data_IF_596379391552
#
_entry.id   IF_596379391552
#
_cell.length_a   1.000
_cell.length_b   1.000
_cell.length_c   1.000
_cell.angle_alpha   90.00
_cell.angle_beta   90.00
_cell.angle_gamma   90.00
#
_symmetry.space_group_name_H-M   'P 1'
#
loop_
_entity.id
_entity.type
_entity.pdbx_description
1 polymer ?
#
# COMPACT_ATOMS: atom_id res chain seq x y z
N UNK A 1 -9.66 2.82 -36.68
CA UNK A 1 -8.01 3.13 -35.94
C UNK A 1 -7.07 2.25 -36.88
N UNK A 2 -6.41 3.54 -37.21
CA UNK A 2 -4.79 2.60 -37.86
C UNK A 2 -4.01 2.91 -36.58
N UNK A 3 -2.82 1.60 -37.25
CA UNK A 3 -1.68 0.99 -36.06
C UNK A 3 -0.91 1.65 -36.64
N UNK A 4 -0.15 2.51 -35.86
CA UNK A 4 1.69 3.08 -36.58
C UNK A 4 2.25 2.10 -36.10
N UNK A 5 3.55 1.95 -36.53
CA UNK A 5 4.99 0.67 -36.33
C UNK A 5 5.56 1.72 -35.31
N UNK A 6 5.87 1.04 -34.52
CA UNK A 6 7.02 1.86 -33.33
C UNK A 6 8.29 0.72 -33.58
N UNK A 7 9.30 1.30 -32.76
CA UNK A 7 10.56 0.34 -32.42
C UNK A 7 10.26 -0.59 -31.43
N UNK A 8 10.65 -1.64 -31.99
CA UNK A 8 10.44 -2.66 -30.46
C UNK A 8 11.41 -2.31 -29.14
N UNK A 9 10.47 -2.73 -28.14
CA UNK A 9 10.67 -2.39 -26.65
C UNK A 9 9.92 -2.87 -25.80
N UNK A 10 10.47 -2.63 -24.50
CA UNK A 10 9.38 -3.56 -23.30
C UNK A 10 8.02 -2.46 -23.26
N UNK A 11 6.92 -2.87 -23.30
CA UNK A 11 5.70 -2.24 -24.17
C UNK A 11 4.59 -2.63 -22.73
N UNK A 12 4.57 -3.69 -22.32
CA UNK A 12 3.60 -4.31 -21.13
C UNK A 12 3.69 -3.55 -19.69
N UNK A 13 2.58 -2.62 -19.72
CA UNK A 13 2.36 -1.62 -18.89
C UNK A 13 0.70 -1.29 -18.57
N UNK A 14 0.00 -0.92 -17.48
CA UNK A 14 1.15 -0.89 -16.52
C UNK A 14 1.53 -1.81 -15.54
N UNK A 15 2.46 -1.88 -14.64
CA UNK A 15 3.30 -2.75 -14.13
C UNK A 15 3.21 -2.59 -12.58
N UNK A 16 3.03 -3.56 -11.72
CA UNK A 16 3.47 -3.25 -10.18
C UNK A 16 4.77 -2.41 -9.88
N UNK A 17 4.78 -1.78 -8.93
CA UNK A 17 6.36 -1.19 -8.72
C UNK A 17 6.11 -1.28 -7.00
N UNK A 18 7.13 -2.83 -7.35
CA UNK A 18 7.17 -3.02 -5.80
C UNK A 18 8.67 -2.89 -5.13
N UNK A 19 8.80 -2.67 -3.87
CA UNK A 19 10.22 -2.72 -2.99
C UNK A 19 10.44 -3.90 -2.65
N UNK A 20 11.85 -4.28 -3.05
CA UNK A 20 12.26 -5.95 -2.65
C UNK A 20 12.88 -5.71 -1.64
N UNK A 21 12.26 -6.43 -0.66
CA UNK A 21 13.46 -6.35 0.96
C UNK A 21 14.68 -7.44 0.70
N UNK A 22 15.56 -7.73 1.12
CA UNK A 22 16.67 -9.11 1.27
C UNK A 22 17.73 -8.78 2.11
N UNK A 23 18.23 -9.58 1.82
CA UNK A 23 19.39 -9.82 3.05
C UNK A 23 19.46 -10.65 4.22
N UNK A 24 20.51 -10.65 5.06
CA UNK A 24 20.26 -11.04 6.70
C UNK A 24 20.06 -10.34 7.57
N UNK A 25 20.43 -10.38 9.14
CA UNK A 25 20.37 -9.90 10.50
C UNK A 25 21.34 -8.86 10.45
N UNK A 26 22.49 -8.89 9.84
CA UNK A 26 23.82 -7.92 9.69
C UNK A 26 23.63 -7.30 8.80
N UNK A 27 23.28 -7.34 7.76
CA UNK A 27 22.74 -6.42 6.35
C UNK A 27 21.80 -6.94 5.51
N UNK A 28 20.63 -5.75 5.45
CA UNK A 28 20.02 -5.60 4.68
C UNK A 28 19.45 -4.38 3.67
N UNK A 29 19.01 -4.71 2.60
CA UNK A 29 18.79 -3.52 1.71
C UNK A 29 16.98 -3.48 1.26
N UNK A 30 16.73 -2.50 0.76
CA UNK A 30 15.96 -2.61 -0.44
C UNK A 30 15.59 -2.57 -2.07
N UNK A 31 15.58 -2.62 -3.01
CA UNK A 31 15.13 -2.46 -4.13
C UNK A 31 14.11 -2.39 -4.74
N UNK A 32 13.77 -1.17 -5.85
CA UNK A 32 12.53 -1.09 -6.17
C UNK A 32 12.35 -1.98 -7.66
N UNK A 33 11.51 -2.90 -8.23
CA UNK A 33 11.58 -3.59 -8.85
C UNK A 33 10.02 -3.40 -9.37
N UNK A 34 10.36 -3.27 -11.27
CA UNK A 34 8.83 -3.01 -12.16
C UNK A 34 8.52 -4.83 -12.44
N UNK A 35 9.59 -5.31 -12.91
CA UNK A 35 9.95 -6.01 -13.86
C UNK A 35 9.89 -7.47 -13.01
N UNK A 36 8.36 -7.59 -12.27
CA UNK A 36 7.78 -8.87 -11.56
C UNK A 36 6.45 -9.02 -11.87
N UNK A 37 6.32 -10.02 -11.13
CA UNK A 37 4.61 -10.77 -11.72
C UNK A 37 4.43 -12.33 -11.25
N UNK A 38 3.11 -13.00 -11.44
CA UNK A 38 3.19 -14.15 -10.86
C UNK A 38 3.48 -15.36 -11.78
N UNK A 39 3.75 -16.34 -11.32
CA UNK A 39 4.50 -17.29 -12.62
C UNK A 39 3.14 -18.36 -12.56
N UNK A 40 2.65 -18.61 -11.27
CA UNK A 40 2.11 -20.31 -11.54
C UNK A 40 1.58 -19.90 -10.04
N UNK A 41 -0.05 -20.62 -10.15
CA UNK A 41 -0.80 -20.82 -8.95
C UNK A 41 -0.61 -21.36 -8.04
N UNK A 42 -0.35 -23.49 -8.37
CA UNK A 42 -0.24 -24.45 -7.70
C UNK A 42 1.15 -25.23 -8.30
N UNK A 43 1.92 -25.16 -7.50
CA UNK A 43 2.78 -24.46 -6.01
C UNK A 43 2.23 -23.00 -6.68
N UNK A 44 2.34 -21.80 -5.29
CA UNK A 44 2.17 -20.84 -5.89
C UNK A 44 3.51 -19.80 -6.40
N UNK A 45 4.03 -19.17 -7.06
CA UNK A 45 5.34 -18.73 -7.62
C UNK A 45 5.04 -17.39 -8.59
N UNK A 46 6.59 -16.23 -8.09
CA UNK A 46 6.50 -15.55 -8.74
C UNK A 46 8.10 -14.84 -9.05
N UNK A 47 8.19 -13.82 -9.80
CA UNK A 47 9.46 -13.70 -10.26
C UNK A 47 9.84 -11.92 -9.76
N UNK A 48 10.99 -12.20 -9.91
CA UNK A 48 11.44 -10.60 -9.88
C UNK A 48 12.91 -10.77 -10.75
N UNK A 49 13.18 -9.73 -11.82
CA UNK A 49 14.35 -9.69 -12.92
C UNK A 49 14.73 -8.69 -11.73
N UNK A 50 16.50 -9.14 -11.70
CA UNK A 50 17.24 -7.95 -11.53
C UNK A 50 18.45 -7.82 -11.86
N UNK A 51 19.21 -6.80 -12.08
CA UNK A 51 20.82 -6.82 -12.79
C UNK A 51 21.48 -6.93 -11.80
N UNK A 52 22.70 -8.04 -12.44
CA UNK A 52 23.87 -8.25 -11.76
C UNK A 52 24.33 -6.66 -11.11
N UNK A 53 24.54 -5.75 -11.48
CA UNK A 53 24.85 -4.40 -10.55
C UNK A 53 24.42 -4.05 -9.69
N UNK A 54 23.34 -4.27 -9.24
CA UNK A 54 22.36 -4.12 -8.42
C UNK A 54 22.77 -4.80 -6.89
N UNK A 55 23.09 -4.05 -5.72
CA UNK A 55 23.56 -4.30 -4.63
C UNK A 55 22.84 -5.45 -3.68
N UNK A 56 21.47 -5.81 -4.12
CA UNK A 56 20.41 -6.79 -3.22
C UNK A 56 20.76 -8.16 -4.42
N UNK A 57 21.33 -8.29 -5.46
CA UNK A 57 21.72 -8.85 -6.59
C UNK A 57 22.40 -9.92 -5.27
N UNK A 58 23.50 -10.02 -5.14
CA UNK A 58 24.39 -10.83 -4.39
C UNK A 58 23.83 -11.15 -3.13
N UNK A 59 23.17 -10.20 -2.21
CA UNK A 59 22.34 -10.69 -0.88
C UNK A 59 21.27 -11.53 -0.82
N UNK A 60 20.55 -11.23 -2.25
CA UNK A 60 19.05 -12.72 -2.57
C UNK A 60 19.93 -13.95 -2.49
N UNK A 61 20.96 -13.29 -3.79
CA UNK A 61 21.95 -15.18 -3.88
C UNK A 61 22.34 -15.68 -3.07
N UNK A 62 23.01 -15.07 -1.94
CA UNK A 62 23.58 -15.59 -0.78
C UNK A 62 22.40 -15.95 0.09
N UNK A 63 21.67 -15.38 0.59
CA UNK A 63 20.16 -15.49 1.53
C UNK A 63 19.21 -16.84 0.86
N UNK A 64 19.07 -16.69 -0.63
CA UNK A 64 17.96 -17.13 -0.95
C UNK A 64 17.03 -17.27 -1.08
N UNK A 65 16.92 -15.85 -0.04
CA UNK A 65 15.13 -15.44 0.48
C UNK A 65 15.48 -13.84 -0.39
N UNK A 66 14.15 -13.24 -0.63
CA UNK A 66 13.77 -11.38 -0.38
C UNK A 66 12.36 -12.03 0.03
N UNK A 67 11.93 -10.80 0.15
CA UNK A 67 10.39 -10.23 0.31
C UNK A 67 10.21 -9.38 -1.08
N UNK A 68 8.76 -9.55 -1.45
CA UNK A 68 7.88 -8.53 -1.96
C UNK A 68 6.48 -7.65 -1.32
N UNK A 69 7.25 -5.95 -1.18
CA UNK A 69 6.29 -5.48 -0.87
C UNK A 69 5.31 -4.47 -1.84
N UNK A 70 4.38 -4.91 -1.67
CA UNK A 70 3.52 -3.76 -2.33
C UNK A 70 3.58 -1.82 -2.27
N UNK A 71 3.53 -1.63 -2.88
CA UNK A 71 3.62 -0.06 -2.99
C UNK A 71 2.60 0.68 -3.04
N UNK A 72 2.21 1.59 -1.95
CA UNK A 72 1.03 2.49 -1.91
C UNK A 72 1.26 3.75 -2.39
N UNK A 73 0.15 4.65 -2.34
CA UNK A 73 0.78 6.21 -2.76
C UNK A 73 1.54 6.82 -1.48
N UNK A 74 1.27 6.25 -0.01
CA UNK A 74 1.71 6.25 1.18
C UNK A 74 3.57 5.97 1.00
N UNK A 75 4.40 5.24 0.11
CA UNK A 75 4.97 4.52 0.09
C UNK A 75 5.59 5.50 -1.12
N UNK A 76 5.34 6.45 -2.16
CA UNK A 76 5.87 6.23 -3.69
C UNK A 76 6.60 6.99 -3.59
N UNK A 77 7.36 7.77 -2.22
CA UNK A 77 8.52 8.60 -2.52
C UNK A 77 9.44 7.32 -1.94
N UNK A 78 9.66 6.57 -1.16
CA UNK A 78 10.23 5.66 -0.67
C UNK A 78 10.89 4.81 -1.67
N UNK A 79 9.32 4.34 -2.53
CA UNK A 79 9.56 3.34 -3.97
C UNK A 79 10.27 3.97 -4.73
N UNK A 80 10.43 5.24 -5.59
CA UNK A 80 11.16 5.85 -6.00
C UNK A 80 13.06 5.91 -5.56
N UNK A 81 13.08 6.48 -4.26
CA UNK A 81 14.20 6.60 -3.74
C UNK A 81 15.11 5.01 -3.88
N UNK A 82 14.16 3.97 -2.97
CA UNK A 82 14.97 2.57 -3.32
C UNK A 82 15.46 1.94 -4.76
N UNK A 83 14.79 2.79 -5.61
CA UNK A 83 14.74 2.23 -7.08
C UNK A 83 16.30 3.18 -7.89
N UNK A 84 16.58 4.48 -6.94
CA UNK A 84 17.36 5.08 -7.45
C UNK A 84 18.85 5.56 -7.46
N UNK A 85 18.68 5.19 -4.92
CA UNK A 85 19.94 5.20 -4.71
C UNK A 85 20.55 3.60 -4.53
N UNK A 86 22.03 3.21 -4.44
CA UNK A 86 22.40 2.16 -3.98
C UNK A 86 22.51 1.66 -2.77
N UNK A 87 22.35 0.66 -2.42
CA UNK A 87 22.46 0.16 -0.76
C UNK A 87 23.73 -0.09 -0.58
N UNK A 88 24.77 -0.14 -1.91
CA UNK A 88 26.09 0.05 -1.40
C UNK A 88 26.56 1.40 -0.90
N UNK A 89 26.28 1.88 -0.99
CA UNK A 89 26.34 3.56 0.08
C UNK A 89 25.79 4.08 0.80
N UNK A 90 24.48 3.92 0.90
CA UNK A 90 23.10 4.13 2.10
C UNK A 90 22.59 3.05 2.94
N UNK A 91 22.19 3.37 3.72
CA UNK A 91 21.15 2.49 4.34
C UNK A 91 19.36 2.71 4.12
N UNK A 92 19.24 2.45 3.08
CA UNK A 92 17.81 2.61 2.93
C UNK A 92 16.83 2.42 4.00
N UNK A 93 16.70 1.38 5.17
CA UNK A 93 15.79 1.63 5.57
C UNK A 93 15.89 2.68 6.48
N UNK A 94 17.21 3.03 6.75
CA UNK A 94 17.17 4.10 7.77
C UNK A 94 17.02 5.28 6.93
N UNK A 95 17.48 5.57 6.05
CA UNK A 95 17.54 6.81 5.27
C UNK A 95 15.56 7.21 4.92
N UNK A 96 15.10 6.31 4.71
CA UNK A 96 13.88 6.19 4.45
C UNK A 96 12.78 6.10 5.54
N UNK A 97 13.63 6.14 6.78
CA UNK A 97 12.09 5.36 8.21
C UNK A 97 11.41 4.98 8.18
N UNK A 98 12.34 3.82 7.28
CA UNK A 98 10.92 1.82 7.24
C UNK A 98 11.34 1.42 8.21
N UNK A 99 10.53 0.75 8.80
CA UNK A 99 10.31 0.37 10.10
C UNK A 99 11.01 -1.77 8.97
N UNK A 100 12.28 -2.42 9.60
CA UNK A 100 12.48 -3.87 8.83
C UNK A 100 11.99 -4.93 10.01
N UNK A 101 10.80 -5.81 10.17
CA UNK A 101 10.25 -6.69 10.21
C UNK A 101 10.83 -7.90 9.47
N UNK A 102 10.68 -8.95 10.42
CA UNK A 102 11.03 -9.95 9.76
C UNK A 102 10.15 -11.33 9.56
N UNK A 103 10.76 -12.32 8.48
CA UNK A 103 9.60 -13.85 8.47
C UNK A 103 10.02 -14.45 9.51
N UNK A 104 9.06 -15.52 10.60
CA UNK A 104 9.36 -16.13 11.69
C UNK A 104 10.45 -17.62 11.26
N UNK A 105 10.12 -17.75 9.82
CA UNK A 105 10.58 -19.33 9.50
C UNK A 105 12.06 -19.15 8.38
N UNK A 106 12.28 -17.88 7.74
CA UNK A 106 12.99 -17.71 6.72
C UNK A 106 14.10 -16.71 7.20
N UNK A 107 13.65 -15.71 8.63
CA UNK A 107 14.30 -14.44 8.42
C UNK A 107 14.67 -13.72 7.41
N UNK A 108 13.75 -13.48 6.87
CA UNK A 108 13.87 -12.68 5.71
C UNK A 108 13.04 -11.52 5.94
N UNK A 109 14.11 -10.46 5.48
CA UNK A 109 13.20 -8.68 5.82
C UNK A 109 12.35 -8.45 4.86
N UNK A 110 10.86 -8.00 5.78
CA UNK A 110 9.96 -7.48 5.52
C UNK A 110 9.75 -5.66 5.59
N UNK A 111 8.89 -5.02 4.41
CA UNK A 111 8.83 -3.52 5.28
C UNK A 111 7.87 -3.69 6.08
N UNK A 112 7.51 -2.91 7.14
CA UNK A 112 6.41 -3.26 8.03
C UNK A 112 5.03 -2.23 7.66
N UNK A 113 6.10 -1.18 6.69
CA UNK A 113 4.65 -0.07 6.03
C UNK A 113 3.97 -0.77 5.01
N UNK A 114 4.59 -1.40 4.39
CA UNK A 114 3.65 -2.37 3.31
C UNK A 114 2.74 -2.97 3.63
N UNK A 115 1.16 -2.99 3.08
CA UNK A 115 0.54 -3.50 3.32
C UNK A 115 0.40 -5.18 2.95
N UNK A 116 1.15 -5.38 1.91
CA UNK A 116 1.28 -7.05 1.63
C UNK A 116 2.93 -7.05 1.62
N UNK A 117 3.01 -8.44 2.08
CA UNK A 117 4.66 -8.31 1.97
C UNK A 117 4.93 -9.78 1.84
N UNK A 118 5.29 -10.41 0.68
CA UNK A 118 4.95 -11.57 0.11
C UNK A 118 6.18 -12.37 0.35
N UNK A 119 7.05 -13.25 0.94
CA UNK A 119 8.30 -13.73 1.37
C UNK A 119 8.00 -15.26 0.20
N UNK A 120 9.66 -15.13 -0.62
CA UNK A 120 10.02 -15.61 -2.11
C UNK A 120 11.65 -16.50 -1.33
N UNK A 121 11.15 -17.13 -1.32
CA UNK A 121 12.02 -18.75 -1.65
C UNK A 121 12.85 -19.06 -3.12
N UNK A 122 14.30 -18.12 -3.51
CA UNK A 122 14.62 -18.78 -5.17
C UNK A 122 14.57 -20.15 -5.28
N UNK A 123 13.86 -20.49 -6.44
CA UNK A 123 14.37 -21.65 -6.47
C UNK A 123 15.41 -21.65 -8.07
N UNK A 124 15.52 -20.65 -8.88
CA UNK A 124 16.20 -20.70 -10.34
C UNK A 124 16.57 -19.22 -10.68
N UNK A 125 17.80 -19.27 -11.34
CA UNK A 125 18.16 -18.01 -11.49
C UNK A 125 18.56 -18.00 -13.14
N UNK A 126 17.70 -17.57 -13.58
CA UNK A 126 17.69 -17.66 -14.90
C UNK A 126 18.34 -16.24 -15.73
N UNK A 127 19.78 -16.38 -15.99
CA UNK A 127 20.70 -15.50 -16.44
C UNK A 127 20.23 -15.54 -18.15
N UNK A 128 20.02 -13.76 -18.37
CA UNK A 128 18.96 -13.81 -19.62
C UNK A 128 19.66 -12.75 -20.47
N UNK A 129 19.76 -10.99 -20.66
CA UNK A 129 20.70 -10.37 -21.37
C UNK A 129 20.59 -9.43 -20.14
N UNK A 130 20.27 -8.05 -19.89
CA UNK A 130 20.85 -7.38 -18.49
C UNK A 130 20.36 -7.64 -17.62
N UNK A 131 19.29 -8.19 -17.21
CA UNK A 131 18.77 -8.91 -16.08
C UNK A 131 18.59 -10.08 -16.18
N UNK A 132 18.88 -10.94 -14.73
CA UNK A 132 18.50 -12.28 -14.52
C UNK A 132 17.18 -12.49 -13.53
N UNK A 133 16.61 -13.09 -13.95
CA UNK A 133 15.13 -13.86 -13.48
C UNK A 133 15.41 -14.61 -12.53
N UNK A 134 15.19 -14.26 -11.33
CA UNK A 134 14.54 -14.90 -9.99
C UNK A 134 13.14 -15.49 -9.78
N UNK A 135 13.54 -16.58 -10.03
CA UNK A 135 11.91 -17.55 -10.09
C UNK A 135 11.85 -18.10 -8.77
N UNK A 136 10.85 -17.63 -7.85
CA UNK A 136 10.91 -18.23 -6.70
C UNK A 136 9.21 -18.70 -6.24
N UNK A 137 9.57 -19.40 -5.23
CA UNK A 137 8.35 -20.24 -4.66
C UNK A 137 8.21 -19.38 -3.74
N UNK A 138 6.55 -19.03 -3.16
CA UNK A 138 5.84 -18.00 -2.63
C UNK A 138 6.18 -19.06 -1.16
N UNK A 139 6.25 -18.72 -0.04
CA UNK A 139 6.62 -19.33 1.24
C UNK A 139 5.40 -18.92 2.83
N UNK A 140 5.17 -17.40 2.25
CA UNK A 140 4.72 -16.75 3.33
C UNK A 140 4.00 -15.41 2.73
N UNK A 141 2.63 -15.24 2.87
CA UNK A 141 2.07 -13.78 2.76
C UNK A 141 1.54 -13.30 4.24
N UNK A 142 2.21 -11.87 4.43
CA UNK A 142 1.75 -10.97 5.35
C UNK A 142 0.64 -9.95 5.24
N UNK A 143 -0.08 -9.51 5.64
CA UNK A 143 -1.15 -8.82 5.40
C UNK A 143 -1.23 -8.04 6.55
N UNK A 144 -1.91 -6.47 5.99
CA UNK A 144 -2.06 -5.84 7.50
C UNK A 144 -3.55 -5.86 7.76
N UNK A 145 -3.85 -5.88 9.10
CA UNK A 145 -4.88 -6.55 9.59
C UNK A 145 -5.84 -5.47 9.51
N UNK A 146 -5.55 -3.92 9.31
CA UNK A 146 -6.02 -2.79 8.88
C UNK A 146 -7.51 -2.62 8.08
N UNK A 147 -6.65 -3.53 6.64
CA UNK A 147 -7.81 -3.70 5.42
C UNK A 147 -8.30 -5.49 5.59
N UNK A 148 -8.17 -5.94 6.67
CA UNK A 148 -9.32 -7.37 6.96
C UNK A 148 -10.30 -6.78 7.82
N UNK A 149 -11.53 -7.66 6.88
CA UNK A 149 -12.99 -7.21 7.15
C UNK A 149 -13.17 -8.58 8.52
N UNK A 150 -14.02 -8.33 9.14
CA UNK A 150 -15.06 -9.24 10.29
C UNK A 150 -14.68 -10.47 10.03
N UNK A 151 -15.10 -10.72 8.29
CA UNK A 151 -15.29 -12.32 7.72
C UNK A 151 -13.93 -12.65 7.58
N UNK A 152 -12.99 -12.02 7.73
CA UNK A 152 -11.30 -12.86 7.09
C UNK A 152 -10.84 -12.16 5.75
N UNK A 153 -11.75 -11.14 5.07
CA UNK A 153 -11.73 -10.76 3.84
C UNK A 153 -10.96 -10.05 3.66
N UNK A 154 -9.78 -9.72 3.36
CA UNK A 154 -8.71 -8.68 2.97
C UNK A 154 -8.85 -7.92 1.60
N UNK A 155 -9.34 -6.85 2.15
CA UNK A 155 -9.66 -5.59 1.17
C UNK A 155 -8.15 -4.87 0.48
N UNK A 156 -7.58 -5.41 -0.63
CA UNK A 156 -6.54 -5.32 -1.15
C UNK A 156 -6.89 -3.69 -1.97
N UNK A 157 -7.80 -3.41 -2.44
CA UNK A 157 -8.12 -2.80 -3.67
C UNK A 157 -8.45 -1.05 -2.31
N UNK A 158 -8.41 -1.27 -1.28
CA UNK A 158 -8.52 0.14 -0.14
C UNK A 158 -7.06 0.31 0.06
N UNK A 159 -6.43 -0.84 -0.11
CA UNK A 159 -4.83 -0.32 0.07
C UNK A 159 -3.96 1.08 0.04
N UNK A 160 -4.64 1.61 -1.07
CA UNK A 160 -3.94 2.82 -2.41
C UNK A 160 -3.17 2.00 -3.07
N UNK A 161 -3.09 0.46 -3.46
CA UNK A 161 -2.12 0.31 -4.35
C UNK A 161 -1.37 1.45 -5.61
N UNK A 162 -0.19 1.81 -6.15
CA UNK A 162 0.24 2.02 -7.39
C UNK A 162 0.81 1.31 -8.03
N UNK A 163 0.84 1.89 -9.17
CA UNK A 163 1.56 1.03 -10.66
C UNK A 163 2.64 2.27 -11.17
N UNK A 164 3.41 1.68 -11.86
CA UNK A 164 4.36 2.59 -12.36
C UNK A 164 4.00 2.14 -14.21
N UNK A 165 3.45 3.62 -14.89
CA UNK A 165 3.56 3.35 -15.97
C UNK A 165 4.20 4.40 -16.97
N UNK A 166 5.56 3.85 -18.03
CA UNK A 166 6.01 4.37 -18.86
C UNK A 166 6.90 5.97 -18.12
N UNK A 167 7.61 5.54 -16.94
CA UNK A 167 8.30 6.58 -16.23
C UNK A 167 7.22 7.31 -14.95
N UNK A 168 6.21 6.87 -15.21
CA UNK A 168 5.11 7.99 -13.94
C UNK A 168 4.58 6.51 -12.94
N UNK A 169 4.55 7.19 -11.93
CA UNK A 169 3.35 6.51 -10.77
C UNK A 169 2.21 6.86 -10.68
N UNK A 170 1.09 5.53 -10.99
CA UNK A 170 -0.14 6.60 -10.88
C UNK A 170 -1.11 5.25 -10.00
N UNK A 171 -2.12 5.80 -9.03
CA UNK A 171 -2.56 5.39 -8.34
C UNK A 171 -3.72 4.18 -9.16
N UNK A 172 -4.03 3.31 -8.51
CA UNK A 172 -5.29 2.54 -9.08
C UNK A 172 -6.49 3.00 -8.97
N UNK A 173 -7.07 3.22 -10.06
CA UNK A 173 -8.68 4.15 -10.42
C UNK A 173 -10.10 3.09 -9.67
N UNK A 174 -10.88 3.47 -9.81
CA UNK A 174 -12.04 2.95 -9.18
C UNK A 174 -12.04 1.29 -9.94
N UNK A 175 -12.67 0.53 -8.74
CA UNK A 175 -13.38 -0.71 -9.35
C UNK A 175 -14.40 -0.86 -10.62
N UNK A 176 -14.07 -1.40 -11.90
CA UNK A 176 -14.59 -1.78 -13.07
C UNK A 176 -15.35 -2.70 -12.85
N UNK A 177 -15.81 -3.81 -11.87
CA UNK A 177 -16.10 -5.18 -11.92
C UNK A 177 -15.67 -6.02 -11.34
N UNK A 178 -16.25 -7.47 -10.26
CA UNK A 178 -15.58 -8.46 -9.83
C UNK A 178 -15.70 -9.31 -11.10
N UNK A 179 -14.57 -10.83 -10.27
CA UNK A 179 -14.16 -11.91 -11.48
C UNK A 179 -15.74 -12.52 -11.62
N UNK A 180 -15.90 -12.99 -13.20
CA UNK A 180 -17.31 -13.18 -13.42
C UNK A 180 -18.21 -11.78 -13.93
N UNK A 181 -17.95 -11.04 -13.86
CA UNK A 181 -19.05 -9.58 -13.66
C UNK A 181 -19.54 -10.09 -15.68
N UNK A 182 -18.87 -10.12 -16.37
CA UNK A 182 -19.31 -10.28 -17.94
C UNK A 182 -20.17 -11.58 -18.53
N UNK A 183 -20.45 -12.25 -17.37
CA UNK A 183 -21.30 -13.26 -17.62
C UNK A 183 -22.69 -13.41 -16.46
N UNK A 184 -22.45 -12.62 -15.21
CA UNK A 184 -23.20 -12.40 -14.41
C UNK A 184 -24.80 -11.93 -14.67
N UNK A 185 -25.61 -13.10 -14.75
CA UNK A 185 -26.62 -12.52 -15.20
C UNK A 185 -27.23 -11.63 -14.23
N UNK A 186 -27.87 -9.93 -15.16
CA UNK A 186 -28.18 -8.67 -14.26
C UNK A 186 -29.30 -9.70 -13.39
N UNK A 187 -29.40 -9.57 -11.86
CA UNK A 187 -30.71 -9.68 -10.92
C UNK A 187 -31.90 -8.47 -11.69
N UNK A 188 -33.05 -9.14 -12.12
CA UNK A 188 -33.77 -8.27 -12.73
C UNK A 188 -33.90 -7.32 -11.01
N UNK A 189 -34.57 -6.26 -11.35
CA UNK A 189 -35.00 -5.41 -10.51
C UNK A 189 -35.99 -5.73 -9.97
N UNK A 190 -35.72 -6.23 -8.44
CA UNK A 190 -37.06 -6.84 -7.58
C UNK A 190 -37.90 -5.67 -7.65
N UNK A 191 -38.82 -5.71 -8.41
CA UNK A 191 -39.93 -4.59 -8.65
C UNK A 191 -40.75 -5.11 -6.58
N UNK A 192 -40.24 -3.70 -6.19
CA UNK A 192 -41.03 -4.03 -4.85
C UNK A 192 -42.23 -3.37 -5.19
N UNK A 193 -43.41 -4.26 -4.94
CA UNK A 193 -44.57 -4.20 -5.59
C UNK A 193 -45.28 -2.68 -4.64
N UNK A 194 -45.65 -1.95 -5.33
CA UNK A 194 -45.67 -0.70 -5.08
C UNK A 194 -46.90 -0.76 -4.10
N UNK A 195 -46.51 0.40 -3.19
CA UNK A 195 -47.81 0.84 -2.10
C UNK A 195 -48.88 1.13 -2.81
N UNK A 196 -49.98 0.31 -2.74
CA UNK A 196 -51.41 0.14 -3.12
C UNK A 196 -51.94 -1.14 -2.68
N UNK A 197 -51.87 -1.89 -1.60
CA UNK A 197 -52.18 -2.63 -1.02
C UNK A 197 -52.59 -2.59 0.42
N UNK A 198 -52.61 -1.33 1.39
CA UNK A 198 -52.60 -0.92 2.53
C UNK A 198 -53.50 -0.23 2.86
N UNK A 199 -54.70 0.22 2.05
CA UNK A 199 -56.11 0.63 2.23
C UNK A 199 -57.22 -0.16 2.23
N UNK A 200 -57.79 -0.98 2.17
CA UNK A 200 -58.33 -2.04 2.37
C UNK A 200 -58.59 -3.50 3.48
N UNK A 201 -58.19 -2.77 4.42
CA UNK A 201 -57.95 -3.79 5.54
C UNK A 201 -58.40 -2.83 7.08
N UNK A 202 -58.51 -1.29 6.82
CA UNK A 202 -59.31 -0.52 7.76
C UNK A 202 -60.79 -0.03 7.94
N UNK A 203 -61.31 -0.61 6.65
CA UNK A 203 -63.00 -0.27 6.46
C UNK A 203 -63.67 -0.94 6.97
N UNK A 204 -63.71 -2.23 7.86
CA UNK A 204 -64.20 -3.38 8.09
C UNK A 204 -64.37 -3.54 9.73
N UNK A 205 -64.43 -2.27 10.27
CA UNK A 205 -64.67 -2.17 11.69
C UNK A 205 -64.46 -1.24 12.24
N UNK A 206 -65.76 -0.54 11.94
CA UNK A 206 -66.97 0.27 12.54
C UNK A 206 -68.37 0.39 12.81
N UNK A 207 -68.75 -0.47 13.10
CA UNK A 207 -70.37 -1.13 13.91
C UNK A 207 -70.40 -1.85 14.92
N UNK A 208 -70.15 -1.07 16.32
CA UNK A 208 -70.86 -1.41 17.16
C UNK A 208 -70.64 -1.07 18.28
N UNK A 209 -71.33 0.18 19.25
CA UNK A 209 -71.51 0.31 20.70
C UNK A 209 -70.20 1.75 20.24
N UNK A 210 -70.92 2.66 20.68
CA UNK A 210 -71.91 3.57 21.48
C UNK A 210 -71.83 3.64 23.22
N UNK A 211 -71.16 4.77 23.57
CA UNK A 211 -71.80 5.47 24.63
C UNK A 211 -70.56 5.71 26.01
N UNK A 212 -70.71 6.90 26.11
CA UNK A 212 -70.56 7.57 27.89
C UNK A 212 -68.63 7.11 27.82
N UNK A 213 -68.09 8.54 28.74
CA UNK A 213 -68.73 9.63 29.14
C UNK A 213 -67.49 10.36 29.80
N UNK A 214 -67.06 12.26 29.45
CA UNK A 214 -66.55 12.79 30.91
C UNK A 214 -65.12 13.18 31.18
N UNK A 215 -64.96 14.23 31.08
CA UNK A 215 -63.95 15.03 31.71
C UNK A 215 -62.17 15.18 31.09
N UNK A 216 -61.79 16.51 30.61
CA UNK A 216 -61.54 17.48 31.07
C UNK A 216 -60.44 17.51 31.67
N UNK A 217 -59.03 17.94 31.76
CA UNK A 217 -58.33 19.18 31.86
C UNK A 217 -57.58 19.40 30.93
N UNK A 218 -57.23 20.97 31.29
CA UNK A 218 -56.38 21.85 30.10
C UNK A 218 -55.13 22.63 30.63
N UNK A 219 -53.95 22.43 30.64
CA UNK A 219 -53.18 23.65 30.73
C UNK A 219 -51.43 23.81 30.41
N UNK A 220 -51.00 24.18 29.16
CA UNK A 220 -50.56 25.32 29.24
C UNK A 220 -48.99 25.03 29.75
N UNK A 221 -47.90 24.98 28.83
CA UNK A 221 -46.82 26.17 27.88
C UNK A 221 -45.97 26.70 29.44
N UNK A 222 -44.98 26.32 28.56
CA UNK A 222 -43.91 28.04 28.53
C UNK A 222 -42.21 27.14 28.30
N UNK A 223 -41.31 27.09 27.28
CA UNK A 223 -40.94 28.37 26.73
C UNK A 223 -39.67 28.75 27.59
N UNK A 224 -38.34 28.55 27.38
CA UNK A 224 -37.16 29.53 26.93
C UNK A 224 -36.01 29.06 26.46
N UNK A 225 -35.70 29.83 25.59
CA UNK A 225 -34.17 29.90 25.29
C UNK A 225 -33.17 30.64 25.66
N UNK A 226 -31.77 30.29 25.69
CA UNK A 226 -30.87 31.09 26.06
C UNK A 226 -29.66 30.81 25.41
N UNK A 227 -29.20 31.40 24.28
CA UNK A 227 -27.97 31.41 23.70
C UNK A 227 -26.62 32.20 25.24
N UNK A 228 -24.85 31.51 25.09
CA UNK A 228 -24.87 32.59 25.00
C UNK A 228 -22.89 32.08 24.30
N UNK A 229 -22.54 32.71 23.68
CA UNK A 229 -21.19 32.94 23.19
C UNK A 229 -19.85 33.06 24.28
N UNK A 230 -18.37 32.87 23.81
CA UNK A 230 -17.56 33.45 23.99
C UNK A 230 -16.37 32.62 23.07
N UNK A 231 -15.22 33.26 22.54
CA UNK A 231 -13.82 33.48 21.96
C UNK A 231 -12.55 33.37 23.20
N UNK A 232 -11.40 32.75 22.19
CA UNK A 232 -10.35 32.57 22.36
C UNK A 232 -9.70 33.49 23.10
N UNK A 233 -8.23 33.23 23.54
CA UNK A 233 -6.50 33.35 22.65
C UNK A 233 -6.28 32.26 22.76
N UNK A 234 -4.76 32.38 22.23
CA UNK A 234 -3.83 31.74 21.99
C UNK A 234 -2.31 31.75 23.00
N UNK A 235 -1.69 30.95 22.38
CA UNK A 235 -0.40 31.23 23.38
C UNK A 235 0.95 30.47 22.16
N UNK A 236 1.48 31.25 21.16
CA UNK A 236 2.77 31.19 20.69
C UNK A 236 3.98 31.82 20.72
N UNK A 237 4.66 31.52 21.68
CA UNK A 237 6.15 31.53 22.48
C UNK A 237 7.23 31.14 21.20
N UNK A 238 7.60 32.16 20.50
CA UNK A 238 8.78 32.44 19.88
C UNK A 238 10.34 32.15 20.60
N UNK A 239 10.89 31.06 20.88
CA UNK A 239 12.43 31.61 21.39
C UNK A 239 13.68 31.72 20.16
N UNK A 240 13.88 33.06 20.07
CA UNK A 240 15.00 33.35 19.20
C UNK A 240 16.54 32.61 19.75
N UNK A 241 17.44 33.14 19.41
CA UNK A 241 18.70 32.54 19.81
C UNK A 241 19.23 31.84 19.94
N UNK A 242 20.92 30.59 19.49
CA UNK A 242 21.83 31.58 19.64
C UNK A 242 22.76 30.96 18.46
N UNK A 243 23.26 32.11 17.37
CA UNK A 243 24.53 31.37 16.34
C UNK A 243 25.77 31.36 17.17
N UNK A 244 26.79 30.75 17.22
CA UNK A 244 28.01 30.72 17.54
C UNK A 244 28.97 29.83 16.67
N UNK A 245 29.65 30.52 16.12
CA UNK A 245 30.45 30.43 15.24
C UNK A 245 32.05 30.10 15.89
N UNK A 246 32.41 28.97 15.88
CA UNK A 246 33.99 28.62 15.83
C UNK A 246 34.71 28.10 14.71
N UNK A 247 34.99 29.01 13.93
CA UNK A 247 36.49 28.86 12.66
C UNK A 247 37.67 29.06 13.58
N UNK A 248 38.76 27.92 13.44
CA UNK A 248 40.56 28.19 12.86
C UNK A 248 40.91 26.49 13.40
N UNK A 249 41.59 26.36 12.76
CA UNK A 249 43.01 26.12 12.62
C UNK A 249 43.90 25.20 13.52
N UNK A 250 44.84 24.02 12.86
CA UNK A 250 45.80 24.46 11.78
C UNK A 250 46.36 22.44 11.52
N UNK A 251 46.45 22.49 10.45
CA UNK A 251 47.98 22.04 9.86
C UNK A 251 49.00 21.24 10.24
N UNK A 252 49.10 20.21 9.79
CA UNK A 252 50.56 19.23 9.26
C UNK A 252 49.95 18.35 9.11
N UNK A 253 50.66 17.11 8.48
CA UNK A 253 52.04 17.20 8.13
C UNK A 253 51.89 16.58 6.94
N UNK A 254 52.29 16.50 5.40
CA UNK A 254 53.05 15.98 4.11
C UNK A 254 54.05 14.97 4.59
N UNK A 255 54.22 13.87 4.26
CA UNK A 255 55.38 13.06 3.56
C UNK A 255 54.94 11.23 3.35
N UNK A 256 55.60 10.76 2.46
CA UNK A 256 56.54 11.30 0.85
C UNK A 256 56.71 9.71 0.35
N UNK A 257 56.94 9.77 -1.25
CA UNK A 257 57.89 8.69 -1.55
C UNK A 257 56.78 7.68 -1.95
N UNK A 258 56.27 7.34 -3.40
CA UNK A 258 57.26 6.48 -4.55
C UNK A 258 57.28 4.68 -4.25
N UNK A 259 56.97 4.99 -5.73
CA UNK A 259 56.68 3.67 -6.72
C UNK A 259 57.99 3.16 -6.91
N UNK A 260 58.63 2.07 -7.90
CA UNK A 260 57.67 1.37 -8.40
C UNK A 260 57.75 -0.80 -8.61
N UNK A 261 56.99 -0.86 -8.49
CA UNK A 261 57.23 -1.80 -9.83
C UNK A 261 55.87 -2.37 -10.00
#
# INVERSE_FOLDING_TARGET
MQKTRWKAGNMIYPLPAVMVSCGNETETNIVTVAWTGTICTNPPMTYISLRPSRYSYDLIKASGYFAINLTTESLVRETDFCGVKSGRDVDKFKEMHLTCIRDEETHCPMIEESPVSIVCETVEIKELGSHHMFIANVKAVYVDESYMDEKGKFHLNETGLIAYSHGSYLSIGEELGTFGYSISKKKKPCITKSKKDKVEQEASTMKKGAEKSTSCHNKKVSSNKREKNQQIPRNSATHKSNKKTSKKRNKNKKHNKKTPQ
#
